data_IF_201065450111
#
_entry.id   IF_201065450111
#
_cell.length_a   1.000
_cell.length_b   1.000
_cell.length_c   1.000
_cell.angle_alpha   90.00
_cell.angle_beta   90.00
_cell.angle_gamma   90.00
#
_symmetry.space_group_name_H-M   'P 1'
#
loop_
_entity.id
_entity.type
_entity.pdbx_description
1 polymer ?
#
# COMPACT_ATOMS: atom_id res chain seq x y z
N UNK A 1 -7.42 35.27 32.06
CA UNK A 1 -8.06 36.29 31.58
C UNK A 1 -6.99 37.18 30.31
N UNK A 2 -7.13 36.66 29.47
CA UNK A 2 -6.63 37.45 28.12
C UNK A 2 -6.34 36.17 26.35
N UNK A 3 -8.04 36.90 26.61
CA UNK A 3 -8.04 36.05 24.73
C UNK A 3 -8.91 37.27 23.90
N UNK A 4 -8.80 38.94 24.28
CA UNK A 4 -10.26 39.54 24.63
C UNK A 4 -9.54 40.43 23.94
N UNK A 5 -8.12 40.59 23.63
CA UNK A 5 -7.09 41.82 23.13
C UNK A 5 -6.65 41.58 21.64
N UNK A 6 -6.33 40.25 21.25
CA UNK A 6 -6.02 40.32 19.90
C UNK A 6 -6.61 40.43 18.81
N UNK A 7 -8.14 40.46 19.28
CA UNK A 7 -9.36 40.35 18.15
C UNK A 7 -9.62 41.81 17.83
N UNK A 8 -9.66 42.68 18.36
CA UNK A 8 -9.91 43.84 18.05
C UNK A 8 -8.82 44.68 17.43
N UNK A 9 -7.25 44.42 17.58
CA UNK A 9 -6.93 44.82 16.71
C UNK A 9 -6.45 44.90 15.04
N UNK A 10 -6.98 43.46 15.12
CA UNK A 10 -6.83 42.97 13.63
C UNK A 10 -8.16 43.44 13.02
N UNK A 11 -9.90 44.11 13.48
CA UNK A 11 -10.55 44.41 12.55
C UNK A 11 -10.70 45.64 12.41
N UNK A 12 -9.45 46.74 13.15
CA UNK A 12 -9.53 47.98 13.64
C UNK A 12 -8.17 48.26 11.82
N UNK A 13 -7.24 47.23 11.45
CA UNK A 13 -6.39 47.19 10.44
C UNK A 13 -7.56 47.07 9.69
N UNK A 14 -8.04 45.81 9.12
CA UNK A 14 -9.05 45.77 8.14
C UNK A 14 -9.24 46.79 7.36
N UNK A 15 -10.07 47.48 8.42
CA UNK A 15 -10.86 48.62 8.22
C UNK A 15 -10.43 49.75 7.45
N UNK A 16 -8.92 50.05 7.93
CA UNK A 16 -8.29 51.39 7.63
C UNK A 16 -7.82 51.27 6.04
N UNK A 17 -7.31 49.48 5.99
CA UNK A 17 -6.99 49.36 4.48
C UNK A 17 -8.07 49.18 3.23
N UNK A 18 -9.28 48.85 3.99
CA UNK A 18 -10.68 48.89 3.10
C UNK A 18 -10.79 50.26 2.40
N UNK A 19 -10.54 51.20 3.51
CA UNK A 19 -11.21 52.90 3.01
C UNK A 19 -10.16 53.40 2.62
N UNK A 20 -8.82 52.98 2.82
CA UNK A 20 -7.97 53.62 1.63
C UNK A 20 -7.60 52.61 0.41
N UNK A 21 -8.35 51.73 0.18
CA UNK A 21 -8.42 51.45 -1.04
C UNK A 21 -9.41 51.90 -2.06
N UNK A 22 -10.71 52.23 -1.30
CA UNK A 22 -11.99 52.58 -1.84
C UNK A 22 -11.49 54.42 -2.38
N UNK A 23 -10.80 54.92 -1.71
CA UNK A 23 -10.52 56.29 -1.70
C UNK A 23 -9.55 56.53 -2.63
N UNK A 24 -8.55 55.66 -2.76
CA UNK A 24 -7.53 55.38 -3.36
C UNK A 24 -8.45 55.18 -4.98
N UNK A 25 -9.55 54.37 -5.20
CA UNK A 25 -10.06 53.86 -6.03
C UNK A 25 -10.91 54.70 -7.25
N UNK A 26 -11.57 55.76 -5.90
CA UNK A 26 -12.51 57.03 -6.25
C UNK A 26 -11.46 58.00 -6.95
N UNK A 27 -10.58 58.21 -6.82
CA UNK A 27 -9.19 59.15 -6.94
C UNK A 27 -8.76 59.18 -8.41
N UNK A 28 -8.52 57.67 -8.47
CA UNK A 28 -8.20 57.17 -9.67
C UNK A 28 -9.47 57.22 -10.95
N UNK A 29 -10.28 56.63 -10.33
CA UNK A 29 -11.63 56.90 -11.69
C UNK A 29 -12.10 58.45 -11.92
N UNK A 30 -11.75 59.47 -10.49
CA UNK A 30 -11.88 61.02 -11.01
C UNK A 30 -10.85 61.83 -12.12
N UNK A 31 -9.68 60.97 -11.65
CA UNK A 31 -8.26 61.12 -12.92
C UNK A 31 -8.60 60.65 -13.76
N UNK A 32 -9.24 59.46 -14.15
CA UNK A 32 -9.16 59.20 -15.58
C UNK A 32 -10.50 59.82 -15.71
N UNK A 33 -11.87 60.25 -15.50
CA UNK A 33 -12.36 60.82 -16.10
C UNK A 33 -11.93 62.22 -16.31
N UNK A 34 -11.15 62.79 -15.70
CA UNK A 34 -10.97 63.91 -16.14
C UNK A 34 -9.77 64.36 -17.51
N UNK A 35 -8.72 62.75 -17.27
CA UNK A 35 -7.84 62.34 -18.22
C UNK A 35 -9.00 62.53 -19.73
N UNK A 36 -9.95 61.53 -20.04
CA UNK A 36 -11.19 61.68 -21.22
C UNK A 36 -11.62 62.77 -21.09
N UNK A 37 -11.72 63.67 -20.72
CA UNK A 37 -12.43 64.90 -21.23
C UNK A 37 -11.01 66.15 -21.29
N UNK A 38 -9.66 65.95 -20.71
CA UNK A 38 -9.02 66.89 -21.40
C UNK A 38 -7.99 66.62 -22.38
N UNK A 39 -7.90 65.08 -22.61
CA UNK A 39 -6.30 64.64 -23.31
C UNK A 39 -6.97 64.90 -24.67
N UNK A 40 -8.23 64.31 -25.49
CA UNK A 40 -8.56 64.48 -26.49
C UNK A 40 -8.09 65.73 -27.39
N UNK A 41 -8.62 66.88 -26.46
CA UNK A 41 -8.01 68.08 -27.02
C UNK A 41 -7.06 68.56 -27.33
N UNK A 42 -6.40 68.25 -26.12
CA UNK A 42 -5.09 67.86 -25.91
C UNK A 42 -4.00 67.81 -27.00
N UNK A 43 -4.20 66.62 -27.38
CA UNK A 43 -3.95 65.72 -28.42
C UNK A 43 -4.21 66.25 -29.74
N UNK A 44 -5.72 66.50 -30.05
CA UNK A 44 -5.62 67.05 -31.33
C UNK A 44 -5.35 68.74 -31.57
N UNK A 45 -5.51 69.34 -30.16
CA UNK A 45 -4.71 70.50 -30.54
C UNK A 45 -3.11 70.89 -31.34
N UNK A 46 -2.13 69.72 -30.33
CA UNK A 46 -1.22 69.02 -30.86
C UNK A 46 -0.26 69.02 -32.02
N UNK A 47 -1.48 67.97 -32.47
CA UNK A 47 -1.57 67.10 -33.98
C UNK A 47 -2.06 68.26 -35.36
N UNK A 48 -2.47 69.76 -34.39
CA UNK A 48 -2.96 70.54 -35.70
C UNK A 48 -2.24 71.75 -35.32
N UNK A 49 -1.49 71.72 -34.77
CA UNK A 49 -0.03 72.74 -34.50
C UNK A 49 -0.14 73.38 -35.86
N UNK A 50 -0.50 74.75 -36.47
CA UNK A 50 0.18 75.37 -37.83
C UNK A 50 -0.79 74.98 -38.92
N UNK A 51 -2.20 74.30 -38.75
CA UNK A 51 -2.93 74.20 -39.76
C UNK A 51 -4.11 75.04 -39.39
N UNK A 52 -4.96 75.72 -40.64
CA UNK A 52 -6.24 76.21 -40.12
C UNK A 52 -7.22 75.29 -40.96
N UNK A 53 -7.53 74.62 -40.05
CA UNK A 53 -8.92 73.27 -39.73
C UNK A 53 -10.63 74.38 -39.22
N UNK A 54 -11.16 73.75 -39.98
CA UNK A 54 -12.46 73.86 -40.05
C UNK A 54 -13.08 73.70 -38.48
N UNK A 55 -13.97 74.19 -37.43
CA UNK A 55 -14.57 74.02 -36.67
C UNK A 55 -15.08 72.75 -36.16
N UNK A 56 -15.94 71.80 -37.62
CA UNK A 56 -16.33 70.60 -37.35
C UNK A 56 -15.05 69.80 -37.51
N UNK A 57 -14.47 69.81 -38.19
CA UNK A 57 -13.38 68.62 -38.81
C UNK A 57 -12.34 68.34 -36.84
N UNK A 58 -12.39 69.95 -36.29
CA UNK A 58 -11.33 69.43 -35.32
C UNK A 58 -12.55 68.65 -34.15
N UNK A 59 -13.94 69.26 -33.87
CA UNK A 59 -14.41 68.42 -33.13
C UNK A 59 -15.14 66.93 -33.29
N UNK A 60 -14.73 66.30 -34.69
CA UNK A 60 -14.62 65.13 -35.07
C UNK A 60 -13.60 64.48 -34.50
N UNK A 61 -12.47 65.29 -34.85
CA UNK A 61 -10.88 64.74 -34.48
C UNK A 61 -10.90 64.18 -32.94
N UNK A 62 -11.38 65.50 -32.27
CA UNK A 62 -11.79 65.36 -30.74
C UNK A 62 -12.49 64.09 -30.40
N UNK A 63 -13.63 64.06 -30.87
CA UNK A 63 -14.37 62.77 -30.40
C UNK A 63 -13.95 61.55 -31.15
N UNK A 64 -13.09 61.08 -32.36
CA UNK A 64 -12.70 59.74 -32.83
C UNK A 64 -11.34 59.66 -31.45
N UNK A 65 -10.41 60.57 -30.88
CA UNK A 65 -9.33 60.63 -30.19
C UNK A 65 -10.39 59.94 -28.69
N UNK A 66 -11.52 60.40 -28.29
CA UNK A 66 -11.92 60.29 -27.38
C UNK A 66 -12.29 58.82 -27.52
N UNK A 67 -13.26 58.56 -28.42
CA UNK A 67 -13.95 56.98 -28.50
C UNK A 67 -12.50 55.76 -28.59
N UNK A 68 -11.73 56.48 -29.00
CA UNK A 68 -10.46 55.09 -29.23
C UNK A 68 -9.73 55.25 -27.68
N UNK A 69 -9.75 56.40 -26.88
CA UNK A 69 -9.70 56.47 -25.30
C UNK A 69 -10.65 55.32 -24.33
N UNK A 70 -11.77 55.53 -25.04
CA UNK A 70 -12.94 55.08 -24.08
C UNK A 70 -12.45 52.87 -24.58
N UNK A 71 -12.59 53.17 -26.12
CA UNK A 71 -12.24 51.74 -26.38
C UNK A 71 -10.56 50.75 -25.23
N UNK A 72 -10.00 51.49 -24.94
CA UNK A 72 -8.50 50.93 -24.87
C UNK A 72 -9.14 50.97 -23.21
N UNK A 73 -9.42 52.09 -22.92
CA UNK A 73 -9.59 51.74 -20.82
C UNK A 73 -10.63 50.83 -21.39
N UNK A 74 -11.83 50.23 -22.14
CA UNK A 74 -12.67 49.32 -21.98
C UNK A 74 -12.08 48.11 -21.77
N UNK A 75 -10.79 48.15 -23.22
CA UNK A 75 -10.16 46.85 -23.20
C UNK A 75 -9.60 47.06 -22.18
N UNK A 76 -9.18 47.55 -21.40
CA UNK A 76 -8.02 47.40 -20.59
C UNK A 76 -8.97 46.86 -18.84
N UNK A 77 -10.25 47.41 -18.46
CA UNK A 77 -10.42 46.67 -17.58
C UNK A 77 -11.28 45.82 -17.80
N UNK A 78 -12.04 44.92 -18.98
CA UNK A 78 -12.20 43.53 -19.56
C UNK A 78 -10.59 42.57 -19.34
N UNK A 79 -9.58 43.06 -19.73
CA UNK A 79 -8.16 42.39 -19.21
C UNK A 79 -7.80 42.35 -17.89
N UNK A 80 -8.15 43.58 -16.92
CA UNK A 80 -8.01 43.15 -15.64
C UNK A 80 -9.12 42.82 -15.02
N UNK A 81 -10.18 43.05 -15.33
CA UNK A 81 -11.13 41.93 -14.78
C UNK A 81 -11.17 40.52 -14.55
N UNK A 82 -10.14 39.63 -16.31
CA UNK A 82 -9.87 38.38 -16.67
C UNK A 82 -8.93 38.09 -15.90
N UNK A 83 -7.72 39.02 -15.56
CA UNK A 83 -6.69 38.67 -14.86
C UNK A 83 -7.17 38.41 -13.03
N UNK A 84 -7.73 39.18 -12.78
CA UNK A 84 -8.39 39.19 -11.82
C UNK A 84 -9.28 38.41 -11.17
N UNK A 85 -9.99 37.44 -11.73
CA UNK A 85 -10.42 36.64 -12.16
C UNK A 85 -9.86 34.87 -11.74
N UNK A 86 -8.57 35.09 -12.95
CA UNK A 86 -7.94 34.12 -13.28
C UNK A 86 -6.83 34.16 -11.78
N UNK A 87 -6.35 34.83 -11.45
CA UNK A 87 -5.76 35.20 -9.80
C UNK A 87 -6.60 34.39 -8.84
N UNK A 88 -8.05 34.84 -8.61
CA UNK A 88 -8.74 34.15 -7.62
C UNK A 88 -9.10 32.79 -7.78
N UNK A 89 -9.01 32.27 -8.66
CA UNK A 89 -9.15 30.69 -9.43
C UNK A 89 -7.78 30.18 -8.83
N UNK A 90 -6.92 30.52 -9.33
CA UNK A 90 -5.45 30.09 -8.76
C UNK A 90 -5.12 30.01 -7.55
N UNK A 91 -5.89 30.92 -6.55
CA UNK A 91 -5.34 31.45 -5.13
C UNK A 91 -6.58 30.51 -4.22
N UNK A 92 -7.87 30.15 -5.21
CA UNK A 92 -8.96 29.01 -4.65
C UNK A 92 -8.48 27.70 -4.56
N UNK A 93 -7.54 27.17 -6.33
CA UNK A 93 -7.06 26.18 -6.46
C UNK A 93 -6.19 25.64 -5.23
N UNK A 94 -5.03 26.59 -4.69
CA UNK A 94 -3.98 26.21 -4.08
C UNK A 94 -4.89 26.37 -2.57
N UNK A 95 -5.69 27.20 -2.15
CA UNK A 95 -6.15 26.55 -0.92
C UNK A 95 -6.80 24.92 -1.04
N UNK A 96 -8.03 24.85 -1.88
CA UNK A 96 -8.46 23.59 -1.35
C UNK A 96 -7.36 22.55 -1.68
N UNK A 97 -6.11 22.53 -2.53
CA UNK A 97 -5.33 21.61 -2.53
C UNK A 97 -4.43 21.48 -1.05
N UNK A 98 -4.38 22.59 -0.74
CA UNK A 98 -3.54 22.29 1.10
C UNK A 98 -4.95 22.32 1.97
N UNK A 99 -6.12 22.76 1.53
CA UNK A 99 -7.05 22.15 2.67
C UNK A 99 -7.29 20.35 2.62
N UNK A 100 -7.52 20.40 1.06
CA UNK A 100 -7.59 18.61 0.95
C UNK A 100 -6.20 17.42 1.80
N UNK A 101 -5.17 18.40 1.60
CA UNK A 101 -3.58 17.10 2.44
C UNK A 101 -3.66 17.77 3.81
N UNK A 102 -4.50 18.83 4.13
CA UNK A 102 -4.70 19.42 5.45
C UNK A 102 -5.57 17.86 6.20
N UNK A 103 -6.55 17.64 5.44
CA UNK A 103 -7.14 16.40 5.68
C UNK A 103 -7.45 15.21 6.22
N UNK A 104 -5.74 14.49 5.00
CA UNK A 104 -5.11 14.01 4.92
C UNK A 104 -4.57 13.22 6.01
N UNK A 105 -4.05 14.20 6.30
CA UNK A 105 -2.90 14.32 7.41
C UNK A 105 -3.48 14.30 9.02
N UNK A 106 -4.78 15.01 8.82
CA UNK A 106 -5.44 15.03 10.04
C UNK A 106 -6.09 13.42 10.30
N UNK A 107 -6.52 12.89 9.00
CA UNK A 107 -7.34 11.63 8.91
C UNK A 107 -6.20 10.60 9.51
N UNK A 108 -4.93 10.87 8.56
CA UNK A 108 -4.01 9.70 9.25
C UNK A 108 -3.34 9.95 10.59
N UNK A 109 -3.17 11.27 10.95
CA UNK A 109 -3.23 11.07 12.72
C UNK A 109 -3.45 10.76 13.57
N UNK A 110 -5.13 10.96 13.36
CA UNK A 110 -6.67 9.93 14.05
C UNK A 110 -6.16 9.05 13.70
N UNK A 111 -6.30 7.98 12.72
CA UNK A 111 -5.69 6.52 12.53
C UNK A 111 -5.06 5.86 13.15
N UNK A 112 -3.77 6.53 13.36
CA UNK A 112 -2.10 6.30 14.00
C UNK A 112 -2.56 6.29 15.15
N UNK A 113 -3.09 7.31 16.09
CA UNK A 113 -3.79 7.22 17.20
C UNK A 113 -4.85 6.15 18.17
N UNK A 114 -5.50 5.87 16.89
CA UNK A 114 -6.94 5.03 17.30
C UNK A 114 -5.97 3.46 17.57
N UNK A 115 -4.59 3.09 16.75
CA UNK A 115 -4.20 2.04 16.42
C UNK A 115 -3.24 2.22 18.64
N UNK A 116 -3.26 3.20 18.83
CA UNK A 116 -2.43 2.72 20.60
C UNK A 116 -3.84 2.95 21.73
N UNK A 117 -5.37 2.65 21.10
CA UNK A 117 -6.04 2.55 22.03
C UNK A 117 -6.56 0.90 22.42
N UNK A 118 -6.74 1.23 24.06
CA UNK A 118 -7.06 -0.21 24.86
C UNK A 118 -8.14 -1.01 24.63
N UNK A 119 -8.96 -0.34 23.15
CA UNK A 119 -10.14 -0.85 22.88
C UNK A 119 -9.91 -1.75 21.33
N UNK A 120 -9.81 -2.77 21.43
CA UNK A 120 -10.05 -3.53 20.14
C UNK A 120 -11.13 -2.97 18.80
N UNK A 121 -12.02 -2.54 19.36
CA UNK A 121 -12.56 -2.22 17.65
C UNK A 121 -12.58 -0.72 17.36
N UNK A 122 -11.91 0.54 18.42
CA UNK A 122 -11.33 1.29 18.12
C UNK A 122 -9.62 0.80 17.28
N UNK A 123 -8.83 -0.14 17.98
CA UNK A 123 -7.56 -0.39 16.78
C UNK A 123 -7.64 -0.86 15.63
N UNK A 124 -9.47 -1.89 15.19
CA UNK A 124 -9.81 -2.48 14.41
C UNK A 124 -10.00 -1.30 13.14
N UNK A 125 -10.95 0.07 13.97
CA UNK A 125 -11.39 1.27 13.02
C UNK A 125 -10.32 2.04 12.27
N UNK A 126 -9.26 1.70 13.39
CA UNK A 126 -8.09 2.65 12.86
C UNK A 126 -6.98 2.27 11.68
N UNK A 127 -7.25 0.68 12.06
CA UNK A 127 -6.42 -0.25 10.59
C UNK A 127 -6.90 -0.14 9.32
N UNK A 128 -8.54 0.12 9.47
CA UNK A 128 -9.26 0.01 8.55
C UNK A 128 -9.17 2.00 7.90
N UNK A 129 -9.12 2.67 9.02
CA UNK A 129 -9.10 4.31 8.13
C UNK A 129 -7.63 4.60 7.28
N UNK A 130 -6.57 3.46 8.14
CA UNK A 130 -5.51 3.51 6.79
C UNK A 130 -5.64 2.49 5.80
N UNK A 131 -6.20 1.53 6.25
CA UNK A 131 -6.54 0.80 4.96
C UNK A 131 -7.03 1.79 3.46
N UNK A 132 -7.72 2.43 3.86
CA UNK A 132 -9.12 3.12 3.34
C UNK A 132 -7.88 4.84 2.81
N UNK A 133 -6.82 5.24 3.26
CA UNK A 133 -6.08 6.13 3.18
C UNK A 133 -5.05 5.89 2.17
N UNK A 134 -4.33 4.43 2.21
CA UNK A 134 -3.31 3.74 1.01
C UNK A 134 -4.32 3.29 -0.25
N UNK A 135 -5.47 3.00 -0.10
CA UNK A 135 -6.25 3.09 -1.60
C UNK A 135 -6.34 4.03 -2.70
N UNK A 136 -6.60 4.71 -1.79
CA UNK A 136 -6.76 6.51 -2.38
C UNK A 136 -5.59 7.06 -2.49
N UNK A 137 -4.32 7.36 -1.64
CA UNK A 137 -2.96 7.62 -1.83
C UNK A 137 -1.96 7.02 -1.97
N UNK A 138 -1.49 6.87 -3.23
CA UNK A 138 0.05 6.57 -3.83
C UNK A 138 1.03 6.38 -2.78
N UNK A 139 1.00 8.06 -2.17
CA UNK A 139 2.04 8.73 -1.91
C UNK A 139 2.24 8.27 0.08
N UNK A 140 0.59 7.72 0.17
CA UNK A 140 0.62 7.34 1.92
C UNK A 140 0.93 6.02 2.23
N UNK A 141 0.90 5.43 1.08
CA UNK A 141 0.55 3.94 0.87
C UNK A 141 1.72 2.94 1.94
N UNK A 142 3.27 3.34 1.54
CA UNK A 142 4.16 3.07 1.91
C UNK A 142 4.18 3.09 3.56
N UNK A 143 3.71 4.34 3.85
CA UNK A 143 4.19 5.01 5.33
C UNK A 143 2.66 3.80 6.08
N UNK A 144 1.59 3.78 5.47
CA UNK A 144 0.47 2.27 6.20
C UNK A 144 1.43 1.15 6.08
N UNK A 145 1.81 0.78 4.98
CA UNK A 145 2.35 -0.59 5.38
C UNK A 145 3.62 -0.55 6.23
N UNK A 146 4.19 0.65 6.02
CA UNK A 146 5.61 0.29 7.40
C UNK A 146 4.50 0.05 8.68
N UNK A 147 3.64 0.92 8.62
CA UNK A 147 3.13 1.28 9.77
C UNK A 147 2.53 0.15 10.49
N UNK A 148 1.44 -0.34 9.37
CA UNK A 148 0.89 -2.41 10.09
C UNK A 148 1.60 -3.46 9.93
N UNK A 149 3.09 -3.04 9.29
CA UNK A 149 4.36 -4.49 9.22
C UNK A 149 4.67 -3.82 10.91
N UNK A 150 4.88 -2.49 11.63
CA UNK A 150 5.37 -2.37 12.99
C UNK A 150 4.62 -2.57 13.93
N UNK A 151 2.73 -2.45 13.52
CA UNK A 151 2.09 -2.86 14.63
C UNK A 151 2.41 -4.84 15.05
N UNK A 152 2.10 -5.12 13.73
CA UNK A 152 2.24 -6.75 13.32
C UNK A 152 3.03 -7.10 14.49
N UNK A 153 4.51 -6.43 14.05
CA UNK A 153 5.87 -6.88 14.98
C UNK A 153 5.84 -6.32 16.35
N UNK A 154 4.80 -5.54 16.91
CA UNK A 154 5.10 -5.02 18.23
C UNK A 154 3.18 -5.63 19.24
N UNK A 155 2.70 -6.37 18.62
CA UNK A 155 1.70 -6.87 18.86
C UNK A 155 1.92 -8.69 19.06
N UNK A 156 2.53 -8.79 18.22
CA UNK A 156 2.68 -10.15 18.37
C UNK A 156 4.50 -10.39 18.22
N UNK A 157 4.97 -10.30 19.65
CA UNK A 157 6.38 -10.70 19.17
C UNK A 157 6.82 -12.39 19.19
N UNK A 158 7.71 -12.48 18.15
CA UNK A 158 8.06 -14.27 18.49
C UNK A 158 9.46 -14.21 18.95
N UNK A 159 9.94 -14.76 20.24
CA UNK A 159 8.68 -15.59 21.02
C UNK A 159 7.67 -14.46 22.18
N UNK A 160 6.76 -15.20 22.32
CA UNK A 160 5.53 -14.43 22.13
C UNK A 160 6.05 -13.80 24.14
N UNK A 161 5.58 -12.74 23.96
CA UNK A 161 6.11 -11.73 25.48
C UNK A 161 4.93 -11.72 26.47
N UNK A 162 4.51 -11.49 27.21
CA UNK A 162 3.42 -11.04 27.82
C UNK A 162 2.35 -12.37 28.17
N UNK A 163 1.35 -11.94 29.52
CA UNK A 163 0.79 -13.13 30.19
C UNK A 163 -0.54 -13.74 29.29
N UNK A 164 -0.82 -12.80 28.07
CA UNK A 164 -1.81 -13.67 27.18
C UNK A 164 -1.48 -13.95 26.10
N UNK A 165 -0.16 -14.09 25.65
CA UNK A 165 0.20 -14.75 24.74
C UNK A 165 0.49 -16.18 24.96
N UNK A 166 -0.10 -17.05 24.14
CA UNK A 166 0.03 -18.67 24.29
C UNK A 166 1.60 -18.60 23.78
N UNK A 167 2.12 -19.54 25.20
CA UNK A 167 3.45 -19.95 25.38
C UNK A 167 4.44 -20.53 24.27
N UNK A 168 5.50 -21.03 24.13
CA UNK A 168 5.83 -21.67 23.15
C UNK A 168 6.08 -23.02 22.98
N UNK A 169 5.50 -23.63 24.24
CA UNK A 169 6.13 -25.25 24.25
C UNK A 169 3.94 -25.62 24.81
N UNK A 170 3.16 -24.58 24.40
CA UNK A 170 1.69 -25.10 24.15
C UNK A 170 1.28 -25.94 23.06
N UNK A 171 0.74 -26.77 23.09
CA UNK A 171 0.72 -27.21 21.86
C UNK A 171 -0.32 -26.94 20.76
N UNK A 172 0.26 -26.83 19.32
CA UNK A 172 -0.29 -25.84 18.57
C UNK A 172 -1.93 -26.45 18.25
N UNK A 173 -2.30 -27.07 18.33
CA UNK A 173 -3.75 -27.35 18.66
C UNK A 173 -4.44 -26.55 19.94
N UNK A 174 -3.96 -26.38 20.84
CA UNK A 174 -4.63 -25.52 21.88
C UNK A 174 -4.37 -23.72 21.77
N UNK A 175 -3.71 -23.34 20.56
CA UNK A 175 -3.02 -22.48 20.47
C UNK A 175 -4.40 -21.85 19.66
N UNK A 176 -4.91 -21.53 20.45
CA UNK A 176 -6.53 -20.28 19.61
C UNK A 176 -6.04 -19.89 18.43
N UNK A 177 -6.58 -19.62 17.26
CA UNK A 177 -6.67 -18.95 15.73
C UNK A 177 -6.37 -17.36 16.17
N UNK A 178 -5.24 -17.01 15.20
CA UNK A 178 -5.53 -15.47 15.41
C UNK A 178 -6.42 -14.64 15.47
N UNK A 179 -7.31 -14.90 14.17
CA UNK A 179 -8.63 -14.19 14.36
C UNK A 179 -9.10 -14.04 15.65
N UNK A 180 -9.15 -15.04 16.25
CA UNK A 180 -10.16 -14.85 17.76
C UNK A 180 -8.93 -14.46 18.54
N UNK A 181 -7.65 -14.62 18.97
CA UNK A 181 -6.55 -14.30 20.01
C UNK A 181 -6.48 -13.08 19.44
N UNK A 182 -6.05 -12.55 18.84
CA UNK A 182 -5.76 -11.21 18.20
C UNK A 182 -6.48 -10.53 16.66
N UNK A 183 -7.79 -10.13 16.93
CA UNK A 183 -8.64 -9.89 15.91
C UNK A 183 -7.90 -8.75 15.40
N UNK A 184 -7.47 -7.83 15.73
CA UNK A 184 -6.65 -6.56 15.34
C UNK A 184 -5.31 -6.79 14.45
N UNK A 185 -4.39 -7.92 14.87
CA UNK A 185 -3.60 -8.18 14.16
C UNK A 185 -3.85 -9.22 13.13
N UNK A 186 -4.79 -9.88 13.22
CA UNK A 186 -5.22 -10.50 11.72
C UNK A 186 -6.09 -9.19 10.94
N UNK A 187 -6.47 -7.98 11.11
CA UNK A 187 -6.84 -7.22 9.89
C UNK A 187 -5.98 -6.63 9.70
N UNK A 188 -4.97 -6.31 10.54
CA UNK A 188 -3.55 -6.22 9.78
C UNK A 188 -2.78 -6.48 8.72
N UNK A 189 -2.64 -7.62 9.08
CA UNK A 189 -2.02 -8.71 8.33
C UNK A 189 -2.64 -9.08 6.84
N UNK A 190 -4.44 -8.98 6.95
CA UNK A 190 -5.52 -9.14 5.84
C UNK A 190 -4.81 -8.03 5.30
N UNK A 191 -5.28 -6.63 5.81
CA UNK A 191 -4.93 -5.41 4.68
C UNK A 191 -3.55 -5.08 4.46
N UNK A 192 -2.68 -5.51 5.70
CA UNK A 192 -1.79 -5.16 4.76
C UNK A 192 -1.43 -6.55 3.08
N UNK A 193 -1.60 -7.47 3.41
CA UNK A 193 -1.54 -8.10 1.84
C UNK A 193 -2.17 -7.73 0.79
N UNK A 194 -3.44 -7.27 1.07
CA UNK A 194 -4.02 -6.19 -0.16
C UNK A 194 -3.52 -5.12 -0.49
N UNK A 195 -2.36 -4.26 0.51
CA UNK A 195 -1.80 -3.50 0.09
C UNK A 195 -0.69 -3.88 -0.46
N UNK A 196 -0.23 -4.64 -0.79
CA UNK A 196 1.01 -5.54 -1.21
C UNK A 196 0.87 -6.01 -2.43
N UNK A 197 -0.33 -5.98 -3.42
CA UNK A 197 -0.69 -6.37 -4.47
C UNK A 197 -0.81 -5.06 -5.25
N UNK A 198 -0.45 -3.89 -5.04
CA UNK A 198 -0.27 -2.78 -5.49
C UNK A 198 1.06 -2.45 -5.66
N UNK A 199 1.84 -2.01 -7.00
CA UNK A 199 3.06 -1.30 -7.53
C UNK A 199 3.68 -0.90 -6.29
N UNK A 200 4.96 -0.80 -6.03
CA UNK A 200 5.31 -0.26 -4.97
C UNK A 200 7.27 0.24 -4.92
N UNK A 201 7.28 1.06 -4.45
CA UNK A 201 8.30 2.09 -4.93
C UNK A 201 10.01 0.90 -3.79
N UNK A 202 9.43 0.53 -2.64
CA UNK A 202 9.79 -0.39 -1.67
C UNK A 202 9.59 -1.55 -1.72
N UNK A 203 10.68 -2.77 -1.69
CA UNK A 203 10.28 -3.94 -2.01
C UNK A 203 10.29 -5.06 -0.78
N UNK A 204 11.16 -4.45 0.26
CA UNK A 204 10.94 -4.93 1.62
C UNK A 204 10.18 -4.66 2.64
N UNK A 205 9.15 -5.26 3.07
CA UNK A 205 8.01 -5.19 4.12
C UNK A 205 8.78 -6.21 5.39
N UNK A 206 9.23 -5.55 6.55
CA UNK A 206 9.70 -6.77 7.54
C UNK A 206 8.78 -7.28 8.67
N UNK A 207 8.05 -8.28 8.69
CA UNK A 207 7.27 -9.39 9.62
C UNK A 207 8.14 -10.61 9.92
N UNK A 208 9.68 -10.06 9.75
CA UNK A 208 10.67 -10.86 10.95
C UNK A 208 10.19 -10.92 12.55
N UNK A 209 10.65 -11.96 13.14
CA UNK A 209 10.55 -12.61 14.68
C UNK A 209 8.89 -11.91 15.28
N UNK A 210 7.90 -12.87 14.78
CA UNK A 210 6.33 -12.37 14.32
C UNK A 210 5.69 -13.85 15.13
N UNK A 211 5.14 -13.84 15.94
CA UNK A 211 3.79 -14.99 15.99
C UNK A 211 2.80 -14.97 15.16
N UNK A 212 2.93 -15.73 14.05
CA UNK A 212 1.88 -15.55 13.25
C UNK A 212 1.26 -17.72 13.42
N UNK A 213 1.40 -17.84 14.57
CA UNK A 213 0.49 -19.46 14.75
C UNK A 213 -0.82 -19.20 14.47
N UNK A 214 -1.45 -20.31 13.64
CA UNK A 214 -2.78 -20.45 13.14
C UNK A 214 -3.65 -18.94 12.68
N UNK A 215 -2.79 -18.47 12.18
CA UNK A 215 -2.88 -16.99 11.10
C UNK A 215 -3.61 -17.64 9.97
N UNK A 216 -4.72 -16.59 9.48
CA UNK A 216 -4.80 -16.80 8.18
C UNK A 216 -4.36 -15.78 7.17
N UNK A 217 -3.64 -16.64 6.40
CA UNK A 217 -3.15 -15.64 5.31
C UNK A 217 -3.08 -16.20 3.97
N UNK A 218 -4.67 -17.12 4.09
CA UNK A 218 -4.67 -17.45 2.52
C UNK A 218 -4.92 -16.32 1.38
N UNK A 219 -4.65 -16.88 0.37
CA UNK A 219 -4.76 -16.01 -1.11
C UNK A 219 -3.95 -14.53 -0.52
N UNK A 220 -3.12 -14.28 0.40
CA UNK A 220 -2.86 -13.36 0.68
C UNK A 220 -1.33 -13.03 -0.31
N UNK A 221 -0.91 -11.63 -0.58
CA UNK A 221 0.23 -11.33 -1.08
C UNK A 221 1.39 -11.09 -0.33
N UNK A 222 2.68 -11.77 -0.48
CA UNK A 222 3.14 -11.15 0.67
C UNK A 222 4.66 -11.55 -0.18
N UNK A 223 4.59 -11.27 -1.34
CA UNK A 223 5.62 -10.75 -1.89
C UNK A 223 6.48 -9.94 -1.49
N UNK A 224 8.09 -10.59 -1.91
CA UNK A 224 9.07 -9.46 -0.83
C UNK A 224 8.66 -9.71 0.57
N UNK A 225 8.50 -10.22 1.48
CA UNK A 225 7.97 -10.26 2.76
C UNK A 225 9.02 -10.73 3.25
N UNK A 226 10.26 -9.65 4.71
CA UNK A 226 10.92 -10.64 5.58
C UNK A 226 9.76 -11.22 6.79
N UNK A 227 9.81 -12.47 6.99
CA UNK A 227 9.47 -13.31 7.68
C UNK A 227 10.12 -14.42 8.49
N UNK A 228 11.77 -13.87 8.50
CA UNK A 228 12.94 -14.26 9.06
C UNK A 228 12.69 -14.65 11.04
N UNK A 229 12.79 -15.47 11.32
CA UNK A 229 12.33 -16.52 12.53
C UNK A 229 11.11 -16.43 12.80
N UNK A 230 10.37 -15.84 12.22
CA UNK A 230 8.91 -15.88 12.57
C UNK A 230 8.12 -17.40 12.98
N UNK A 231 7.26 -17.32 13.72
CA UNK A 231 6.49 -18.29 13.89
C UNK A 231 5.06 -18.66 13.00
N UNK A 232 4.95 -19.23 12.02
CA UNK A 232 3.50 -19.70 11.14
C UNK A 232 3.15 -21.00 11.54
N UNK A 233 3.65 -21.97 12.50
CA UNK A 233 3.00 -23.03 12.80
C UNK A 233 1.12 -23.13 12.47
N UNK A 234 1.42 -24.33 12.45
CA UNK A 234 -0.24 -24.38 11.57
C UNK A 234 -1.04 -23.50 11.02
N UNK A 235 -0.16 -21.78 10.20
CA UNK A 235 -1.23 -21.36 9.37
C UNK A 235 -1.25 -21.46 8.16
N UNK A 236 -2.54 -20.99 7.78
CA UNK A 236 -3.18 -20.76 6.65
C UNK A 236 -2.52 -19.93 5.60
N UNK A 237 -1.93 -20.85 4.46
CA UNK A 237 -1.16 -20.03 3.54
C UNK A 237 -1.47 -21.02 2.15
N UNK A 238 -2.81 -21.41 2.10
CA UNK A 238 -3.71 -21.30 0.52
C UNK A 238 -3.28 -20.72 -0.30
N UNK A 239 -3.46 -20.97 -1.07
CA UNK A 239 -3.18 -19.73 -2.24
C UNK A 239 -2.43 -18.90 -2.36
N UNK A 240 -1.00 -18.48 -0.97
CA UNK A 240 -0.66 -17.52 -0.62
C UNK A 240 0.41 -17.51 -1.82
N UNK A 241 1.06 -15.71 -1.77
CA UNK A 241 1.95 -15.57 -3.12
C UNK A 241 3.47 -14.87 -1.95
N UNK A 242 4.00 -16.14 -1.82
CA UNK A 242 5.53 -15.59 -1.14
C UNK A 242 6.70 -15.39 -2.16
N UNK A 243 6.05 -15.20 -3.59
CA UNK A 243 7.70 -15.03 -4.31
C UNK A 243 8.39 -13.67 -3.91
N UNK A 244 9.93 -14.64 -3.94
CA UNK A 244 11.19 -13.44 -3.07
C UNK A 244 11.43 -13.40 -1.66
N UNK A 245 10.57 -14.31 -0.77
CA UNK A 245 10.13 -13.65 0.45
C UNK A 245 11.15 -14.25 1.41
N UNK A 246 11.85 -13.79 2.23
CA UNK A 246 12.89 -14.62 2.99
C UNK A 246 11.78 -15.03 4.43
N UNK A 247 12.12 -16.83 4.48
CA UNK A 247 11.65 -17.51 5.31
C UNK A 247 12.78 -18.15 6.01
N UNK A 248 13.98 -17.37 6.33
CA UNK A 248 15.33 -18.04 6.69
C UNK A 248 14.76 -17.88 8.44
N UNK A 249 15.24 -19.68 8.86
CA UNK A 249 14.54 -19.90 10.14
C UNK A 249 13.57 -19.80 10.90
N UNK A 250 12.36 -19.71 9.43
CA UNK A 250 10.97 -19.89 10.30
C UNK A 250 10.24 -21.06 10.71
N UNK A 251 9.58 -21.16 11.74
CA UNK A 251 8.39 -21.95 11.87
C UNK A 251 7.68 -22.70 11.33
N UNK A 252 7.24 -23.27 9.84
CA UNK A 252 6.36 -23.67 9.09
C UNK A 252 5.18 -24.81 9.16
N UNK A 253 5.96 -25.26 10.37
CA UNK A 253 5.46 -27.21 10.95
C UNK A 253 3.67 -26.61 10.67
N UNK A 254 3.03 -27.85 10.13
CA UNK A 254 1.63 -28.11 10.09
C UNK A 254 1.23 -27.11 9.06
N UNK A 255 1.85 -26.11 8.06
CA UNK A 255 1.28 -25.18 7.96
C UNK A 255 0.66 -25.59 6.60
N UNK A 256 -0.81 -25.04 5.98
CA UNK A 256 -1.23 -25.54 4.67
C UNK A 256 -0.92 -24.52 3.77
N UNK A 257 0.30 -24.75 3.01
CA UNK A 257 0.89 -23.98 1.65
C UNK A 257 0.55 -24.67 0.45
N UNK A 258 -0.74 -25.57 0.42
CA UNK A 258 -1.48 -25.92 -0.70
C UNK A 258 -1.38 -24.68 -1.86
N UNK A 259 -1.20 -24.96 -3.47
CA UNK A 259 -1.16 -24.78 -4.08
C UNK A 259 -1.03 -22.68 -3.71
N UNK A 260 0.10 -22.76 -2.61
CA UNK A 260 1.12 -21.56 -2.53
C UNK A 260 2.12 -20.97 -3.62
N UNK A 261 2.50 -20.07 -3.78
CA UNK A 261 3.58 -19.56 -4.92
C UNK A 261 4.85 -19.25 -3.80
N UNK A 262 5.96 -19.77 -3.94
CA UNK A 262 7.08 -20.30 -3.11
C UNK A 262 8.43 -19.58 -3.81
N UNK A 263 7.73 -19.03 -5.23
CA UNK A 263 9.06 -18.78 -6.26
C UNK A 263 10.21 -17.86 -5.92
N UNK A 264 11.45 -18.35 -5.92
CA UNK A 264 12.91 -17.66 -5.22
C UNK A 264 12.55 -17.54 -4.05
N UNK A 265 11.62 -18.07 -3.54
CA UNK A 265 11.77 -18.29 -1.65
C UNK A 265 12.84 -18.38 -0.93
N UNK A 266 13.45 -17.94 -0.04
CA UNK A 266 14.69 -18.30 0.79
C UNK A 266 13.77 -19.32 2.06
N UNK A 267 13.85 -20.18 2.05
CA UNK A 267 13.72 -21.12 3.34
C UNK A 267 14.77 -21.79 4.15
N UNK A 268 16.15 -21.18 4.22
CA UNK A 268 17.65 -21.70 4.73
C UNK A 268 16.79 -22.17 5.79
N UNK A 269 17.27 -23.33 6.59
CA UNK A 269 17.00 -23.39 7.93
C UNK A 269 15.55 -23.45 8.20
N UNK A 270 14.64 -23.44 7.66
CA UNK A 270 13.49 -23.29 8.05
C UNK A 270 12.78 -24.54 8.49
N UNK A 271 12.21 -24.99 9.41
CA UNK A 271 11.33 -26.19 9.63
C UNK A 271 9.24 -26.29 9.10
N UNK A 272 10.11 -27.41 8.11
CA UNK A 272 8.50 -26.98 7.66
C UNK A 272 7.94 -28.79 7.86
N UNK A 273 8.62 -29.20 8.78
CA UNK A 273 7.99 -30.59 8.98
C UNK A 273 6.23 -30.80 9.22
N UNK A 274 5.81 -31.46 8.98
CA UNK A 274 4.52 -31.93 8.52
C UNK A 274 3.73 -30.89 7.07
N UNK A 275 4.37 -30.15 7.02
CA UNK A 275 3.35 -28.81 6.43
C UNK A 275 3.02 -29.47 4.75
N UNK A 276 2.11 -28.77 4.70
CA UNK A 276 1.48 -29.05 3.35
C UNK A 276 1.51 -28.69 1.70
N UNK A 277 2.39 -29.21 0.99
CA UNK A 277 3.05 -28.09 -0.31
C UNK A 277 2.25 -28.95 -1.39
N UNK A 278 1.25 -29.11 -1.14
CA UNK A 278 0.34 -30.01 -2.82
C UNK A 278 0.24 -29.17 -3.55
N UNK A 279 0.86 -29.14 -4.91
CA UNK A 279 0.52 -28.58 -6.15
C UNK A 279 1.29 -27.10 -6.11
N UNK A 280 2.04 -26.95 -4.85
CA UNK A 280 2.72 -25.30 -4.65
C UNK A 280 4.15 -25.28 -5.79
N UNK A 281 3.90 -23.88 -6.21
CA UNK A 281 5.57 -23.42 -7.01
C UNK A 281 6.57 -23.23 -6.37
N UNK A 282 7.58 -24.11 -5.99
CA UNK A 282 8.59 -24.18 -5.55
C UNK A 282 10.15 -23.42 -5.89
N UNK A 283 9.51 -23.08 -7.39
CA UNK A 283 11.02 -22.97 -8.67
C UNK A 283 11.83 -21.85 -7.76
N UNK A 284 12.95 -22.55 -8.30
CA UNK A 284 14.34 -21.26 -7.96
C UNK A 284 14.17 -21.48 -6.44
N UNK A 285 13.11 -22.20 -5.05
CA UNK A 285 13.40 -21.67 -3.72
C UNK A 285 14.98 -22.17 -3.14
N UNK A 286 14.90 -21.48 -2.20
CA UNK A 286 16.20 -22.06 -1.49
C UNK A 286 15.87 -23.28 -0.12
N UNK A 287 15.79 -23.94 -0.06
CA UNK A 287 15.53 -24.83 1.24
C UNK A 287 16.68 -25.30 1.89
N UNK A 288 18.08 -25.02 1.50
CA UNK A 288 19.20 -25.45 2.27
C UNK A 288 19.26 -25.63 3.39
N UNK A 289 19.01 -26.83 4.22
CA UNK A 289 19.25 -27.01 5.38
C UNK A 289 18.10 -26.88 6.06
N UNK A 290 17.08 -27.07 5.31
CA UNK A 290 15.86 -26.78 5.69
C UNK A 290 15.57 -28.30 6.54
N UNK A 291 14.30 -28.42 7.43
CA UNK A 291 13.76 -29.71 7.37
C UNK A 291 12.16 -29.61 6.68
N UNK A 292 12.05 -30.82 6.53
CA UNK A 292 11.01 -30.88 5.50
C UNK A 292 10.27 -32.28 6.27
N UNK A 293 10.93 -32.97 6.85
CA UNK A 293 10.02 -34.03 7.37
C UNK A 293 8.70 -34.09 7.41
N UNK A 294 8.44 -35.42 6.96
CA UNK A 294 7.04 -35.79 6.84
C UNK A 294 5.94 -34.65 6.12
N UNK A 295 6.87 -33.45 5.66
CA UNK A 295 6.28 -32.91 4.83
C UNK A 295 5.16 -33.71 3.40
N UNK A 296 4.32 -32.89 3.09
CA UNK A 296 3.36 -33.12 1.63
C UNK A 296 3.79 -32.49 0.73
N UNK A 297 4.73 -32.51 -0.45
CA UNK A 297 4.72 -32.47 -1.93
C UNK A 297 4.13 -32.80 -3.39
N UNK A 298 3.29 -33.81 -2.82
CA UNK A 298 2.50 -34.21 -3.90
C UNK A 298 2.32 -33.28 -5.12
N UNK A 299 2.76 -33.37 -5.87
CA UNK A 299 2.75 -32.52 -7.52
C UNK A 299 3.39 -31.05 -7.28
N UNK A 300 3.91 -30.83 -6.24
CA UNK A 300 5.12 -29.71 -6.37
C UNK A 300 5.52 -29.48 -7.18
N UNK A 301 5.95 -28.41 -7.80
CA UNK A 301 6.73 -28.21 -9.31
C UNK A 301 7.94 -27.57 -8.38
N UNK A 302 9.28 -28.38 -8.52
CA UNK A 302 10.29 -27.85 -7.28
C UNK A 302 11.77 -27.45 -8.33
N UNK A 303 11.02 -26.98 -9.92
CA UNK A 303 12.29 -26.66 -10.73
C UNK A 303 13.18 -26.05 -10.70
N UNK A 304 14.87 -26.40 -10.74
CA UNK A 304 15.47 -25.26 -9.90
C UNK A 304 15.85 -25.16 -8.31
N UNK A 305 14.72 -25.91 -7.75
CA UNK A 305 14.84 -25.36 -6.17
C UNK A 305 15.97 -25.99 -5.22
N UNK A 306 16.68 -25.43 -4.48
CA UNK A 306 18.05 -25.88 -3.89
C UNK A 306 17.43 -26.72 -2.51
N UNK A 307 17.60 -27.83 -2.57
CA UNK A 307 17.25 -28.70 -1.61
C UNK A 307 18.93 -29.28 -0.68
N UNK A 308 19.98 -28.55 -0.58
CA UNK A 308 21.15 -28.77 -0.11
C UNK A 308 21.08 -29.13 1.05
N UNK A 309 21.92 -30.50 1.73
CA UNK A 309 21.57 -30.71 3.03
C UNK A 309 19.83 -30.57 3.70
N UNK A 310 19.15 -30.70 2.92
CA UNK A 310 17.70 -30.59 3.48
C UNK A 310 17.13 -31.66 3.99
N UNK A 311 16.54 -32.30 5.33
CA UNK A 311 16.16 -33.10 5.25
C UNK A 311 14.67 -33.28 5.27
N UNK A 312 14.42 -34.61 3.98
CA UNK A 312 13.66 -35.10 3.14
C UNK A 312 12.98 -36.39 3.54
N UNK A 313 13.43 -36.54 5.06
CA UNK A 313 13.12 -37.88 5.44
C UNK A 313 11.23 -38.23 5.63
N UNK A 314 10.63 -39.36 4.91
CA UNK A 314 9.57 -39.64 5.01
C UNK A 314 8.38 -38.63 4.36
N UNK A 315 8.91 -37.52 3.64
CA UNK A 315 8.29 -36.81 2.37
C UNK A 315 7.56 -37.25 1.90
N UNK A 316 6.61 -36.96 1.29
CA UNK A 316 5.59 -37.37 0.28
C UNK A 316 5.56 -36.72 -1.41
N UNK A 317 6.77 -37.11 -1.93
CA UNK A 317 7.30 -36.81 -3.02
C UNK A 317 6.32 -37.14 -4.25
N UNK A 318 5.10 -37.61 -4.44
CA UNK A 318 4.66 -38.76 -5.35
C UNK A 318 4.10 -37.26 -6.43
N UNK A 319 4.42 -37.88 -7.50
CA UNK A 319 3.92 -36.67 -8.68
C UNK A 319 4.53 -35.03 -8.39
N UNK A 320 5.83 -34.87 -7.86
CA UNK A 320 6.70 -33.85 -7.92
C UNK A 320 7.40 -34.01 -9.08
N UNK A 321 7.96 -32.74 -9.51
CA UNK A 321 9.32 -32.12 -10.47
C UNK A 321 9.89 -31.91 -9.32
N UNK A 322 11.07 -32.53 -9.57
CA UNK A 322 12.03 -32.11 -8.94
C UNK A 322 13.36 -32.59 -9.56
N UNK A 323 12.82 -32.22 -11.12
CA UNK A 323 14.56 -32.52 -12.84
C UNK A 323 15.39 -32.19 -12.72
N UNK A 324 15.48 -30.75 -12.00
CA UNK A 324 16.43 -29.65 -12.24
C UNK A 324 16.95 -29.38 -10.50
N UNK A 325 16.25 -29.82 -9.83
CA UNK A 325 16.42 -29.87 -8.47
C UNK A 325 17.96 -30.10 -7.75
N UNK A 326 18.33 -29.62 -6.85
CA UNK A 326 20.03 -29.24 -6.60
C UNK A 326 19.47 -30.08 -5.29
N UNK A 327 20.03 -31.60 -5.28
CA UNK A 327 19.93 -32.74 -3.82
C UNK A 327 21.04 -33.05 -3.18
N UNK A 328 22.01 -31.96 -3.53
CA UNK A 328 23.58 -32.36 -2.68
C UNK A 328 23.12 -33.06 -1.22
N UNK A 329 23.51 -33.82 -0.73
CA UNK A 329 23.49 -34.52 0.38
C UNK A 329 22.10 -33.83 0.97
N UNK A 330 21.15 -34.03 0.25
CA UNK A 330 19.55 -34.24 0.58
C UNK A 330 19.29 -35.94 1.55
N UNK A 331 18.73 -36.15 2.38
CA UNK A 331 18.20 -37.01 3.26
C UNK A 331 16.69 -37.60 2.79
N UNK A 332 16.68 -38.25 1.94
CA UNK A 332 15.44 -38.80 1.13
C UNK A 332 14.99 -40.33 2.23
N UNK A 333 15.84 -40.52 2.88
CA UNK A 333 15.53 -41.85 3.48
C UNK A 333 13.74 -42.04 3.85
N UNK A 334 13.32 -42.87 3.44
CA UNK A 334 11.68 -43.46 3.46
C UNK A 334 11.01 -42.32 3.20
N UNK A 335 11.47 -41.31 2.32
CA UNK A 335 10.26 -40.33 1.36
C UNK A 335 9.62 -41.29 0.46
N UNK A 336 8.41 -41.20 0.05
CA UNK A 336 7.71 -42.02 -1.08
C UNK A 336 7.36 -40.76 -2.11
N UNK A 337 7.64 -41.74 -3.34
CA UNK A 337 7.62 -41.31 -4.87
C UNK A 337 6.79 -42.10 -4.99
N UNK A 338 6.36 -41.56 -7.03
CA UNK A 338 5.82 -42.46 -7.48
C UNK A 338 6.52 -42.59 -9.28
N UNK A 339 5.57 -43.29 -9.85
CA UNK A 339 6.37 -43.23 -11.38
C UNK A 339 6.26 -41.67 -11.84
N UNK A 340 5.20 -40.82 -11.55
CA UNK A 340 5.13 -39.16 -12.06
C UNK A 340 6.51 -38.74 -11.26
N UNK A 341 6.99 -39.40 -10.22
CA UNK A 341 7.85 -38.34 -9.66
C UNK A 341 9.57 -38.18 -10.27
N UNK A 342 9.90 -36.64 -11.21
CA UNK A 342 10.84 -36.43 -12.07
C UNK A 342 11.68 -36.13 -11.08
N UNK A 343 12.94 -36.75 -11.22
CA UNK A 343 14.25 -36.74 -10.42
C UNK A 343 15.12 -36.28 -11.54
N UNK A 344 16.32 -35.25 -10.69
CA UNK A 344 17.08 -35.12 -11.45
C UNK A 344 18.09 -36.35 -12.42
N UNK A 345 18.95 -35.62 -13.70
CA UNK A 345 19.54 -36.55 -14.08
C UNK A 345 20.58 -37.31 -13.14
N UNK A 346 20.48 -38.68 -13.42
CA UNK A 346 21.61 -39.52 -12.85
C UNK A 346 21.29 -39.25 -11.38
N UNK A 347 20.40 -39.07 -10.40
CA UNK A 347 20.51 -38.79 -8.92
C UNK A 347 19.41 -40.41 -9.08
N UNK A 348 20.34 -41.12 -8.25
CA UNK A 348 19.54 -42.47 -8.21
C UNK A 348 18.91 -42.49 -6.20
N UNK A 349 17.44 -42.38 -6.78
CA UNK A 349 16.64 -42.06 -6.07
C UNK A 349 16.29 -43.32 -4.17
N UNK A 350 16.72 -44.97 -5.12
CA UNK A 350 16.50 -45.72 -4.83
C UNK A 350 17.62 -46.03 -3.74
N UNK A 351 19.14 -46.05 -4.45
CA UNK A 351 19.99 -45.89 -3.18
C UNK A 351 20.17 -45.02 -2.16
N UNK A 352 18.99 -43.53 -2.73
CA UNK A 352 18.55 -43.04 -1.55
C UNK A 352 17.90 -43.23 -0.42
N UNK A 353 17.28 -44.39 -0.63
CA UNK A 353 16.29 -44.38 0.27
C UNK A 353 14.69 -44.58 0.17
N UNK A 354 14.27 -43.85 -1.06
CA UNK A 354 12.87 -43.70 -1.48
C UNK A 354 12.32 -44.93 -1.73
N UNK A 355 11.07 -44.84 -1.13
CA UNK A 355 9.89 -45.75 -1.37
C UNK A 355 9.17 -45.53 -2.53
N UNK A 356 8.99 -46.59 -3.92
CA UNK A 356 8.34 -46.44 -4.90
C UNK A 356 6.67 -46.47 -4.43
N UNK A 357 5.75 -45.78 -4.80
CA UNK A 357 4.40 -45.89 -4.48
C UNK A 357 3.50 -45.95 -5.90
N UNK A 358 2.23 -46.61 -6.06
CA UNK A 358 1.35 -45.96 -6.57
C UNK A 358 0.68 -44.46 -6.63
N UNK A 359 0.25 -43.82 -7.32
CA UNK A 359 -0.19 -42.63 -6.96
C UNK A 359 -1.47 -42.69 -6.52
N UNK A 360 -1.97 -42.05 -5.01
CA UNK A 360 -2.79 -42.81 -4.47
C UNK A 360 -4.00 -41.58 -5.73
N UNK A 361 -5.27 -41.94 -5.21
CA UNK A 361 -6.16 -41.25 -6.50
C UNK A 361 -6.71 -39.45 -6.13
N UNK A 362 -6.88 -38.94 -5.97
CA UNK A 362 -7.52 -37.38 -6.13
C UNK A 362 -7.78 -37.77 -4.44
N UNK A 363 -6.86 -36.86 -3.72
CA UNK A 363 -6.86 -36.30 -2.36
C UNK A 363 -8.07 -36.09 -1.79
N UNK A 364 -9.11 -36.55 -0.72
CA UNK A 364 -10.62 -36.51 -0.59
C UNK A 364 -10.65 -35.45 -0.37
N UNK A 365 -11.69 -34.40 -0.55
CA UNK A 365 -11.98 -32.57 -0.32
C UNK A 365 -11.43 -32.49 1.72
N UNK A 366 -10.86 -32.14 2.10
CA UNK A 366 -10.84 -31.71 3.41
C UNK A 366 -12.00 -31.71 4.31
N UNK A 367 -12.03 -32.87 5.39
CA UNK A 367 -13.24 -33.16 6.12
C UNK A 367 -13.23 -31.82 6.37
N UNK A 368 -14.69 -30.84 6.08
CA UNK A 368 -14.74 -29.80 6.65
C UNK A 368 -14.87 -30.14 8.35
N UNK A 369 -13.83 -29.26 9.24
CA UNK A 369 -13.59 -29.23 10.45
C UNK A 369 -14.76 -28.17 10.78
N UNK A 370 -15.70 -28.56 11.19
CA UNK A 370 -16.94 -27.75 11.70
C UNK A 370 -16.57 -26.43 12.79
N UNK A 371 -15.97 -25.72 12.15
CA UNK A 371 -15.57 -24.04 12.50
C UNK A 371 -16.50 -23.80 11.34
N UNK A 372 -17.82 -23.40 11.99
CA UNK A 372 -18.92 -22.69 11.22
C UNK A 372 -19.22 -21.41 11.19
N UNK A 373 -17.81 -21.00 10.34
CA UNK A 373 -17.64 -19.72 9.79
C UNK A 373 -17.47 -19.24 8.47
N UNK A 374 -17.68 -19.60 7.20
CA UNK A 374 -17.34 -19.73 5.73
C UNK A 374 -17.26 -17.84 5.63
N UNK A 375 -16.23 -17.58 5.62
CA UNK A 375 -15.72 -16.27 4.63
C UNK A 375 -15.21 -16.66 3.47
N UNK A 376 -16.35 -16.87 2.48
CA UNK A 376 -16.60 -16.76 1.35
C UNK A 376 -16.21 -15.26 0.52
N UNK A 377 -14.43 -15.16 0.68
CA UNK A 377 -13.68 -13.97 0.01
C UNK A 377 -14.48 -14.61 -1.36
N UNK A 378 -14.69 -13.58 -2.28
CA UNK A 378 -14.87 -14.03 -3.54
C UNK A 378 -13.75 -14.08 -4.27
N UNK A 379 -13.56 -15.09 -5.35
CA UNK A 379 -12.04 -15.44 -6.13
C UNK A 379 -12.16 -14.11 -7.14
N UNK A 380 -10.74 -13.58 -6.72
CA UNK A 380 -10.40 -12.54 -7.25
C UNK A 380 -10.24 -12.47 -8.39
N UNK A 381 -10.69 -11.93 -9.34
CA UNK A 381 -10.50 -11.70 -10.83
C UNK A 381 -9.52 -11.65 -11.42
N UNK A 382 -8.67 -12.72 -12.18
CA UNK A 382 -7.92 -12.58 -12.86
C UNK A 382 -7.96 -10.78 -13.57
N UNK A 383 -7.10 -10.62 -13.40
CA UNK A 383 -6.68 -9.02 -14.23
C UNK A 383 -5.58 -9.30 -15.32
N UNK A 384 -6.01 -9.14 -16.86
CA UNK A 384 -5.21 -9.58 -17.65
C UNK A 384 -4.20 -8.92 -17.53
#
# INVERSE_FOLDING_TARGET
>A
MDMGEQGRGRRLWRGRHATAALLAGTVGLAVLGAALVVLPGVVVDHDLAGASVAAQDRLKAVNDVRTTLLQAVGGMVVLFGAYATWRQLRVSQDSLRATQEGYVTDRFSTAVDQLGSDKLETRIGGLHALWRIAEHSARDREAVISIQAAYLRTHLPWPPTGPEAPATDVPINDVVPLEVRAADAQVALTGLGVLLLQPREQSWVNLGVTDLRRADCDGLWLHEVNLDRSCLEAAGLYHANLTQASLVSVNLRHADLKTAILRRTRCVLADLRGARLVETDLRDADFTEADLREANLRKADAGGAVFRRADLRLTDLRGADLSTADLFQARLTGAVASEHTRWPAGFDHVAAGVVVTEDPGPEPPPLLQASGITTRHPPLRSIP
#
